data_IF_287231452080
#
_entry.id   IF_287231452080
#
_cell.length_a   1.000
_cell.length_b   1.000
_cell.length_c   1.000
_cell.angle_alpha   90.00
_cell.angle_beta   90.00
_cell.angle_gamma   90.00
#
_symmetry.space_group_name_H-M   'P 1'
#
loop_
_entity.id
_entity.type
_entity.pdbx_description
1 polymer ?
#
# COMPACT_ATOMS: atom_id res chain seq x y z
N UNK A 1 -11.01 -1.22 6.18
CA UNK A 1 -10.59 -2.33 5.44
C UNK A 1 -9.14 -2.35 5.82
N UNK A 2 -8.60 -3.80 5.33
CA UNK A 2 -7.55 -4.08 5.77
C UNK A 2 -6.55 -3.48 4.75
N UNK A 3 -5.02 -3.56 5.43
CA UNK A 3 -3.87 -2.70 4.58
C UNK A 3 -3.75 -3.71 2.88
N UNK A 4 -3.73 -4.65 2.81
CA UNK A 4 -3.48 -5.40 1.40
C UNK A 4 -5.17 -5.30 0.47
N UNK A 5 -6.47 -4.97 1.36
CA UNK A 5 -7.38 -4.25 -0.01
C UNK A 5 -7.37 -2.65 -0.04
N UNK A 6 -6.78 -2.37 1.18
CA UNK A 6 -6.73 -0.23 0.68
C UNK A 6 -5.48 -0.52 -0.64
N UNK A 7 -4.53 -1.29 -1.00
CA UNK A 7 -3.11 -1.53 -1.54
C UNK A 7 -3.88 -1.54 -2.86
N UNK A 8 -4.66 -2.69 -2.84
CA UNK A 8 -5.33 -3.26 -4.18
C UNK A 8 -6.19 -2.58 -4.98
N UNK A 9 -7.15 -2.02 -3.79
CA UNK A 9 -8.17 -0.78 -4.10
C UNK A 9 -7.88 0.58 -5.53
N UNK A 10 -6.26 1.10 -4.33
CA UNK A 10 -6.02 2.35 -4.80
C UNK A 10 -4.97 2.30 -6.54
N UNK A 11 -4.35 0.58 -6.52
CA UNK A 11 -3.86 0.36 -7.50
C UNK A 11 -4.57 0.09 -8.90
N UNK A 12 -5.59 -0.91 -8.28
CA UNK A 12 -6.74 -0.91 -9.29
C UNK A 12 -7.48 0.55 -10.15
N UNK A 13 -7.79 1.63 -8.86
CA UNK A 13 -8.46 2.31 -9.04
C UNK A 13 -7.84 3.26 -10.18
N UNK A 14 -6.26 3.16 -9.84
CA UNK A 14 -5.09 3.51 -10.92
C UNK A 14 -5.31 3.34 -12.19
N UNK A 15 -4.93 2.06 -12.29
CA UNK A 15 -5.48 1.10 -13.57
C UNK A 15 -6.46 1.65 -14.32
N UNK A 16 -7.38 1.36 -13.75
CA UNK A 16 -8.59 1.85 -14.40
C UNK A 16 -8.56 3.45 -15.00
N UNK A 17 -8.02 4.45 -14.44
CA UNK A 17 -7.80 5.74 -14.71
C UNK A 17 -6.34 5.86 -15.47
N UNK A 18 -5.50 4.77 -15.59
CA UNK A 18 -4.73 5.13 -16.72
C UNK A 18 -3.72 6.03 -15.87
N UNK A 19 -3.66 5.71 -14.79
CA UNK A 19 -2.49 7.52 -13.96
C UNK A 19 -1.35 6.06 -13.35
N UNK A 20 -0.02 6.64 -14.00
CA UNK A 20 0.89 5.86 -13.74
C UNK A 20 1.72 7.20 -12.75
N UNK A 21 2.47 6.21 -11.63
CA UNK A 21 2.78 4.96 -11.13
C UNK A 21 1.14 3.86 -11.15
N UNK A 22 0.97 2.49 -11.20
CA UNK A 22 0.32 1.98 -10.65
C UNK A 22 0.77 1.51 -9.22
N UNK A 23 0.81 2.17 -7.60
CA UNK A 23 1.03 2.24 -6.75
C UNK A 23 0.27 2.89 -5.64
N UNK A 24 0.49 2.30 -4.91
CA UNK A 24 -0.65 3.50 -3.45
C UNK A 24 0.70 3.45 -2.53
N UNK A 25 0.45 5.08 -2.14
CA UNK A 25 1.22 5.59 -1.21
C UNK A 25 0.72 5.50 -0.18
N UNK A 26 1.80 5.20 0.49
CA UNK A 26 1.63 4.95 2.47
C UNK A 26 0.73 5.85 3.18
N UNK A 27 0.65 7.46 2.64
CA UNK A 27 -0.63 8.46 2.75
C UNK A 27 -1.84 8.41 2.41
N UNK A 28 -2.17 7.29 1.21
CA UNK A 28 -3.34 7.25 0.75
C UNK A 28 -3.69 6.18 1.70
N UNK A 29 -2.70 5.24 2.00
CA UNK A 29 -3.36 3.39 2.42
C UNK A 29 -3.65 3.99 3.89
N UNK A 30 -2.46 4.15 4.28
CA UNK A 30 -3.01 4.56 6.16
C UNK A 30 -4.08 5.20 6.57
N UNK A 31 -4.75 6.20 5.84
CA UNK A 31 -6.26 6.72 6.49
C UNK A 31 -7.51 6.03 5.42
N UNK A 32 -7.11 4.70 5.39
CA UNK A 32 -8.13 4.11 4.53
C UNK A 32 -8.29 2.78 6.09
N UNK A 33 -6.89 2.46 6.63
CA UNK A 33 -7.10 1.07 7.36
C UNK A 33 -7.28 1.57 8.77
N UNK A 34 -8.38 1.20 9.31
CA UNK A 34 -8.69 1.44 10.75
C UNK A 34 -7.91 0.73 11.53
N UNK A 35 -6.67 0.41 11.72
CA UNK A 35 -5.42 0.14 12.47
C UNK A 35 -4.52 0.74 13.27
N UNK A 36 -4.24 0.58 14.25
CA UNK A 36 -3.23 1.16 15.06
C UNK A 36 -2.11 1.52 14.61
N UNK A 37 -1.20 1.80 14.51
CA UNK A 37 0.17 2.26 13.89
C UNK A 37 0.95 1.19 13.90
N UNK A 38 1.05 0.53 15.18
CA UNK A 38 1.89 -1.21 15.43
C UNK A 38 1.19 -2.34 14.88
N UNK A 39 -0.01 -1.86 14.85
CA UNK A 39 -0.89 -3.34 13.89
C UNK A 39 -0.84 -2.92 12.12
N UNK A 40 -0.88 -1.22 11.54
CA UNK A 40 -0.44 -1.48 10.27
C UNK A 40 0.94 -2.00 10.26
N UNK A 41 2.19 -1.18 10.74
CA UNK A 41 3.31 -1.89 10.54
C UNK A 41 3.74 -3.14 10.75
N UNK A 42 2.93 -4.10 11.34
CA UNK A 42 2.98 -5.40 11.34
C UNK A 42 2.06 -5.70 10.45
N UNK A 43 1.22 -5.84 9.92
CA UNK A 43 0.51 -6.33 8.83
C UNK A 43 1.26 -6.00 7.42
N UNK A 44 2.02 -4.89 7.15
CA UNK A 44 2.33 -4.56 6.13
C UNK A 44 3.78 -5.05 6.24
N UNK A 45 4.67 -5.15 7.11
CA UNK A 45 5.69 -6.22 7.32
C UNK A 45 5.42 -7.89 6.91
N UNK A 46 4.13 -8.17 7.54
CA UNK A 46 4.02 -9.96 6.86
C UNK A 46 3.83 -9.42 5.60
N UNK A 47 3.29 -8.59 5.08
CA UNK A 47 2.88 -8.68 3.59
C UNK A 47 3.94 -8.57 2.34
N UNK A 48 5.02 -7.71 2.90
CA UNK A 48 6.46 -7.74 2.23
C UNK A 48 6.73 -9.19 2.36
N UNK A 49 7.23 -9.35 3.82
CA UNK A 49 7.46 -10.87 3.83
C UNK A 49 7.45 -12.16 3.17
N UNK A 50 5.81 -12.25 2.96
CA UNK A 50 4.94 -12.90 2.11
C UNK A 50 5.43 -12.63 0.78
N UNK A 51 5.58 -11.77 0.33
CA UNK A 51 6.14 -11.23 -1.25
C UNK A 51 4.88 -10.89 -1.83
N UNK A 52 3.89 -10.00 -1.46
CA UNK A 52 2.76 -9.94 -1.41
C UNK A 52 2.95 -8.66 -2.40
N UNK A 53 3.47 -7.77 -1.64
CA UNK A 53 3.64 -6.28 -2.06
C UNK A 53 5.31 -6.39 -2.06
N UNK A 54 5.76 -4.83 -2.38
CA UNK A 54 7.02 -4.75 -2.89
C UNK A 54 6.86 -3.19 -2.11
N UNK A 55 7.70 -2.65 -1.57
CA UNK A 55 7.90 -0.92 -0.97
C UNK A 55 9.11 -0.60 -1.28
N UNK A 56 8.63 0.50 -1.99
CA UNK A 56 9.52 1.37 -2.73
C UNK A 56 9.53 2.80 -1.83
N UNK A 57 10.61 3.25 -0.99
CA UNK A 57 11.07 4.03 -0.31
C UNK A 57 11.93 5.63 -1.53
N UNK A 58 11.48 6.53 -1.58
CA UNK A 58 12.44 8.27 -1.85
C UNK A 58 12.50 8.67 -0.60
N UNK A 59 13.00 9.87 -0.97
CA UNK A 59 13.33 10.81 0.31
C UNK A 59 11.85 11.35 0.45
N UNK A 60 11.01 11.37 0.06
CA UNK A 60 9.76 12.13 0.11
C UNK A 60 8.33 10.91 0.17
N UNK A 61 8.69 10.31 0.01
CA UNK A 61 7.33 8.91 0.48
C UNK A 61 7.53 7.65 0.22
N UNK A 62 6.78 6.91 0.72
CA UNK A 62 6.63 5.40 0.75
C UNK A 62 5.46 4.79 -0.26
N UNK A 63 5.75 4.10 -1.30
CA UNK A 63 5.32 3.63 -2.27
C UNK A 63 5.28 2.01 -1.85
N UNK A 64 3.57 0.98 -2.13
CA UNK A 64 3.56 -0.02 -1.69
C UNK A 64 2.99 -0.33 -3.45
N UNK A 65 3.68 -1.37 -3.98
CA UNK A 65 3.60 -2.04 -5.41
C UNK A 65 2.80 -3.37 -4.88
N UNK A 66 1.88 -4.11 -5.96
CA UNK A 66 1.98 -5.49 -5.65
C UNK A 66 2.26 -5.88 -6.80
N UNK A 67 3.24 -7.21 -6.25
CA UNK A 67 4.08 -8.04 -7.14
C UNK A 67 3.33 -9.14 -8.11
#
# INVERSE_FOLDING_TARGET
MTPIEAITKIIDDKKERRTYPFCALISSVRPLCNLSDAEFTKEIERLKTAGIIVERQTVNSVSYYLE
#
